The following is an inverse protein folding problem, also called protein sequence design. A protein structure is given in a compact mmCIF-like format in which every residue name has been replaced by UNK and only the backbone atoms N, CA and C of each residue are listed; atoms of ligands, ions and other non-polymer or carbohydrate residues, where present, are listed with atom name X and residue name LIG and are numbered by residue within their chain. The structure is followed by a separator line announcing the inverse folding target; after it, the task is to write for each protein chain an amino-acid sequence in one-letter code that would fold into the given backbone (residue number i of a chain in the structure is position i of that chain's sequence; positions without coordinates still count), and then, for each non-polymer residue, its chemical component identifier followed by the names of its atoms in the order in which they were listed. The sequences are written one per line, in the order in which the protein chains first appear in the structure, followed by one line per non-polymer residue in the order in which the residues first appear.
data_IF_934395249367
#
_entry.id   IF_934395249367
#
_cell.length_a   1.000
_cell.length_b   1.000
_cell.length_c   1.000
_cell.angle_alpha   90.00
_cell.angle_beta   90.00
_cell.angle_gamma   90.00
#
_symmetry.space_group_name_H-M   'P 1'
#
loop_
_entity.id
_entity.type
_entity.pdbx_description
1 polymer ?
#
# COMPACT_ATOMS: atom_id res chain seq x y z
N UNK A 1 6.79 -24.82 -94.19
CA UNK A 1 7.01 -23.83 -93.31
C UNK A 1 6.39 -23.55 -92.19
N UNK A 2 7.55 -23.80 -91.11
CA UNK A 2 6.75 -23.57 -89.55
C UNK A 2 6.75 -22.68 -89.11
N UNK A 3 5.85 -21.45 -88.88
CA UNK A 3 6.81 -20.31 -87.82
C UNK A 3 5.69 -20.98 -86.40
N UNK A 4 7.36 -20.60 -85.49
CA UNK A 4 7.36 -20.82 -84.03
C UNK A 4 7.13 -19.73 -83.60
N UNK A 5 5.91 -19.17 -82.66
CA UNK A 5 5.99 -18.26 -82.01
C UNK A 5 6.18 -18.65 -80.38
N UNK A 6 6.94 -17.93 -80.26
CA UNK A 6 7.44 -17.23 -78.64
C UNK A 6 6.55 -16.59 -77.63
N UNK A 7 5.75 -17.31 -77.24
CA UNK A 7 4.90 -16.60 -76.03
C UNK A 7 5.95 -16.54 -74.59
N UNK A 8 6.06 -15.39 -74.57
CA UNK A 8 7.32 -14.98 -73.28
C UNK A 8 5.60 -14.25 -71.71
N UNK A 9 5.82 -15.53 -70.88
CA UNK A 9 4.96 -15.05 -70.08
C UNK A 9 5.54 -14.29 -69.14
N UNK A 10 4.96 -13.26 -68.76
CA UNK A 10 5.28 -12.26 -67.59
C UNK A 10 4.69 -12.99 -66.07
N UNK A 11 5.83 -13.34 -65.49
CA UNK A 11 5.45 -14.23 -64.02
C UNK A 11 4.94 -12.61 -63.16
N UNK A 12 4.18 -12.02 -62.79
CA UNK A 12 3.91 -11.01 -61.43
C UNK A 12 3.48 -11.69 -60.45
N UNK A 13 4.79 -11.97 -59.51
CA UNK A 13 4.84 -12.15 -58.28
C UNK A 13 4.02 -11.80 -57.34
N UNK A 14 2.86 -11.35 -57.00
CA UNK A 14 2.42 -10.69 -56.22
C UNK A 14 2.56 -10.80 -54.69
N UNK A 15 3.76 -10.43 -53.78
CA UNK A 15 4.22 -10.32 -52.56
C UNK A 15 2.95 -10.13 -51.54
N UNK A 16 1.93 -10.68 -50.94
CA UNK A 16 1.18 -11.26 -49.74
C UNK A 16 2.19 -10.50 -48.73
N UNK A 17 2.45 -9.10 -48.31
CA UNK A 17 2.95 -9.50 -47.04
C UNK A 17 1.34 -9.50 -46.16
N UNK A 18 1.41 -10.36 -45.24
CA UNK A 18 0.70 -11.21 -44.19
C UNK A 18 1.82 -10.57 -42.81
N UNK A 19 1.11 -9.27 -42.49
CA UNK A 19 1.56 -8.45 -41.31
C UNK A 19 0.48 -9.35 -40.29
N UNK A 20 1.65 -9.84 -39.59
CA UNK A 20 1.47 -11.27 -38.68
C UNK A 20 1.41 -10.19 -37.46
N UNK A 21 0.04 -9.95 -37.03
CA UNK A 21 -0.28 -9.24 -36.09
C UNK A 21 0.15 -9.99 -34.92
N UNK A 22 0.85 -10.13 -34.14
CA UNK A 22 1.75 -11.08 -32.83
C UNK A 22 0.21 -10.28 -32.19
N UNK A 23 -0.93 -11.25 -32.05
CA UNK A 23 -1.61 -11.53 -30.68
C UNK A 23 -0.90 -11.70 -29.45
N UNK A 24 -0.43 -10.57 -28.84
CA UNK A 24 0.17 -11.19 -27.71
C UNK A 24 -0.82 -12.03 -27.22
N UNK A 25 -1.15 -13.02 -26.09
CA UNK A 25 -1.80 -13.99 -26.11
C UNK A 25 -1.49 -13.72 -24.23
N UNK A 26 -2.06 -12.61 -23.66
CA UNK A 26 -2.20 -12.00 -22.77
C UNK A 26 -2.75 -13.18 -21.85
N UNK A 27 -1.43 -13.93 -21.07
CA UNK A 27 -1.82 -14.87 -20.22
C UNK A 27 -3.14 -14.73 -18.92
N UNK A 28 -4.21 -15.27 -19.62
CA UNK A 28 -5.97 -14.86 -18.78
C UNK A 28 -5.23 -15.03 -17.09
N UNK A 29 -5.44 -14.03 -16.72
CA UNK A 29 -5.06 -14.19 -14.83
C UNK A 29 -6.29 -15.52 -14.64
N UNK A 30 -5.64 -16.39 -13.38
CA UNK A 30 -6.20 -17.61 -13.26
C UNK A 30 -7.89 -16.60 -12.23
N UNK A 31 -7.40 -15.29 -11.62
CA UNK A 31 -8.85 -14.94 -10.91
C UNK A 31 -8.81 -13.71 -11.94
N UNK A 32 -10.35 -13.57 -11.54
CA UNK A 32 -11.38 -12.58 -12.52
C UNK A 32 -11.52 -11.66 -11.20
N UNK A 33 -12.02 -10.32 -11.47
CA UNK A 33 -12.65 -9.46 -10.14
C UNK A 33 -13.69 -9.05 -10.68
N UNK A 34 -14.92 -8.42 -9.70
CA UNK A 34 -15.95 -8.19 -9.89
C UNK A 34 -16.37 -6.68 -8.87
N UNK A 35 -16.60 -5.86 -8.88
CA UNK A 35 -17.00 -4.60 -8.70
C UNK A 35 -17.69 -4.91 -7.42
N UNK A 36 -17.56 -3.77 -6.38
CA UNK A 36 -18.22 -4.50 -4.82
C UNK A 36 -18.98 -3.04 -4.36
N UNK A 37 -20.47 -3.16 -3.73
CA UNK A 37 -21.05 -1.63 -3.45
C UNK A 37 -19.83 -1.30 -1.89
N UNK A 38 -19.60 -0.27 -2.62
CA UNK A 38 -18.72 0.52 -1.40
C UNK A 38 -18.89 0.87 -0.28
N UNK A 39 -20.22 1.27 -0.14
CA UNK A 39 -21.16 1.69 1.20
C UNK A 39 -21.14 0.44 2.01
N UNK A 40 -20.78 -0.76 1.49
CA UNK A 40 -20.90 -2.00 2.40
C UNK A 40 -19.79 -2.42 3.22
N UNK A 41 -18.27 -1.67 2.97
CA UNK A 41 -17.17 -1.76 3.10
C UNK A 41 -16.26 -0.47 4.02
N UNK A 42 -15.59 -0.96 5.13
CA UNK A 42 -14.58 -0.24 5.49
C UNK A 42 -13.37 -0.19 5.47
N UNK A 43 -12.37 0.40 5.09
CA UNK A 43 -11.18 0.76 5.09
C UNK A 43 -10.46 1.21 6.23
N UNK A 44 -10.07 0.21 7.08
CA UNK A 44 -9.88 0.90 8.61
C UNK A 44 -8.28 0.50 8.69
N UNK A 45 -7.62 1.32 9.33
CA UNK A 45 -6.71 1.38 10.54
C UNK A 45 -6.62 1.15 12.17
N UNK A 46 -6.52 0.14 12.27
CA UNK A 46 -6.69 -0.34 13.94
C UNK A 46 -5.11 -0.47 14.65
N UNK A 47 -5.36 0.64 15.57
CA UNK A 47 -3.84 0.62 16.55
C UNK A 47 -3.46 -0.18 16.76
N UNK A 48 -2.41 -0.70 17.33
CA UNK A 48 -2.09 -1.81 18.15
C UNK A 48 -0.67 -1.30 19.00
N UNK A 49 -0.41 -1.72 20.18
CA UNK A 49 0.33 -1.24 20.97
C UNK A 49 0.70 0.78 20.91
N UNK A 50 1.97 0.33 20.70
CA UNK A 50 2.19 2.24 20.97
C UNK A 50 1.97 2.94 19.69
N UNK A 51 2.39 2.38 18.66
CA UNK A 51 2.53 2.79 17.37
C UNK A 51 2.73 2.35 15.87
N UNK A 52 2.49 0.90 16.50
CA UNK A 52 2.00 0.26 14.98
C UNK A 52 0.04 -0.05 14.85
N UNK A 53 0.16 -0.04 13.70
CA UNK A 53 -1.29 0.13 12.66
C UNK A 53 -1.45 -1.35 12.04
N UNK A 54 -2.51 -1.63 12.29
CA UNK A 54 -3.15 -2.90 11.38
C UNK A 54 -3.96 -2.74 10.31
N UNK A 55 -3.66 -3.11 8.93
CA UNK A 55 -5.19 -2.58 8.07
C UNK A 55 -6.04 -4.15 8.47
N UNK A 56 -7.50 -3.40 8.10
CA UNK A 56 -8.37 -4.14 8.75
C UNK A 56 -10.05 -3.86 7.40
N UNK A 57 -9.96 -4.48 6.68
CA UNK A 57 -11.12 -4.34 5.87
C UNK A 57 -12.33 -4.76 6.62
N UNK A 58 -13.85 -4.26 6.58
CA UNK A 58 -14.59 -4.91 7.32
C UNK A 58 -15.96 -5.00 5.91
N UNK A 59 -16.88 -5.82 6.23
CA UNK A 59 -17.72 -5.51 5.23
C UNK A 59 -19.19 -6.14 5.97
N UNK A 60 -20.53 -5.48 5.63
CA UNK A 60 -21.63 -5.57 6.23
C UNK A 60 -22.52 -6.53 5.39
N UNK A 61 -22.59 -7.27 5.36
CA UNK A 61 -23.30 -8.47 4.90
C UNK A 61 -25.11 -8.30 5.19
N UNK A 62 -25.48 -8.16 6.33
CA UNK A 62 -27.24 -7.80 6.15
C UNK A 62 -27.02 -6.85 7.33
N UNK A 63 -27.58 -5.76 6.90
CA UNK A 63 -28.56 -4.15 6.95
C UNK A 63 -28.00 -4.44 8.58
N UNK A 64 -28.59 -5.34 9.52
CA UNK A 64 -28.65 -5.22 10.87
C UNK A 64 -27.97 -6.06 11.69
N UNK A 65 -27.65 -6.10 12.58
CA UNK A 65 -26.78 -4.83 13.72
C UNK A 65 -25.52 -4.40 12.44
N UNK A 66 -25.19 -2.76 12.52
CA UNK A 66 -24.20 -2.45 11.97
C UNK A 66 -23.16 -3.25 12.94
N UNK A 67 -22.30 -3.45 11.52
CA UNK A 67 -20.58 -3.45 12.07
C UNK A 67 -19.53 -2.74 12.53
N UNK A 68 -19.55 -1.31 12.01
CA UNK A 68 -19.57 -0.16 12.55
C UNK A 68 -20.33 0.86 12.31
N UNK A 69 -19.75 2.02 13.52
CA UNK A 69 -20.13 3.21 13.40
C UNK A 69 -18.96 4.40 13.45
N UNK A 70 -19.25 5.77 12.94
CA UNK A 70 -18.70 6.94 12.49
C UNK A 70 -18.67 7.25 14.47
N UNK A 71 -17.71 7.60 14.58
CA UNK A 71 -17.71 8.67 16.14
C UNK A 71 -17.49 10.09 15.57
N UNK A 72 -17.84 10.74 16.79
CA UNK A 72 -17.98 12.34 16.62
C UNK A 72 -16.61 12.72 16.80
N UNK A 73 -15.63 11.97 17.37
CA UNK A 73 -14.33 12.58 16.63
C UNK A 73 -13.69 12.21 15.90
N UNK A 74 -14.17 11.74 14.75
CA UNK A 74 -13.82 11.48 13.06
C UNK A 74 -13.45 9.87 13.46
N UNK A 75 -12.97 9.54 14.35
CA UNK A 75 -13.06 7.61 14.50
C UNK A 75 -13.95 6.77 14.08
N UNK A 76 -13.62 5.56 14.15
CA UNK A 76 -14.29 4.44 13.76
C UNK A 76 -14.03 3.45 14.96
N UNK A 77 -15.82 2.90 15.23
CA UNK A 77 -15.89 2.12 16.46
C UNK A 77 -16.42 0.59 16.00
N UNK A 78 -15.74 -0.18 15.70
CA UNK A 78 -16.22 -1.33 15.04
C UNK A 78 -16.90 -2.38 16.06
N UNK A 79 -18.32 -2.47 15.78
CA UNK A 79 -18.93 -3.01 16.50
C UNK A 79 -19.01 -4.76 16.72
N UNK A 80 -18.03 -5.09 16.28
CA UNK A 80 -18.01 -6.54 16.01
C UNK A 80 -17.74 -7.22 17.69
N UNK A 81 -17.29 -6.89 18.49
CA UNK A 81 -17.14 -7.68 19.85
C UNK A 81 -18.44 -7.49 20.99
N UNK A 82 -19.88 -6.77 20.51
CA UNK A 82 -21.27 -6.24 20.71
C UNK A 82 -22.12 -7.35 20.41
N UNK A 83 -21.92 -8.14 19.31
CA UNK A 83 -22.74 -9.39 19.25
C UNK A 83 -22.12 -10.62 18.38
N UNK A 84 -22.81 -11.54 18.33
CA UNK A 84 -22.59 -12.62 17.18
C UNK A 84 -22.25 -12.04 15.95
N UNK A 85 -21.38 -11.37 15.00
CA UNK A 85 -20.98 -11.24 13.67
C UNK A 85 -21.41 -11.72 12.64
N UNK A 86 -21.25 -13.45 13.31
CA UNK A 86 -21.28 -14.31 11.73
C UNK A 86 -22.45 -14.31 10.92
N UNK A 87 -22.31 -14.01 9.37
CA UNK A 87 -23.13 -14.16 8.60
C UNK A 87 -23.57 -12.82 8.52
N UNK A 88 -23.40 -11.71 9.48
CA UNK A 88 -24.19 -10.48 9.26
C UNK A 88 -22.90 -9.65 8.94
N UNK A 89 -21.60 -9.97 9.56
CA UNK A 89 -20.29 -9.36 9.27
C UNK A 89 -18.99 -9.81 8.70
N UNK A 90 -18.14 -9.57 7.97
CA UNK A 90 -16.83 -9.99 7.41
C UNK A 90 -16.08 -9.07 7.32
N UNK A 91 -14.97 -9.88 7.99
CA UNK A 91 -12.91 -9.56 8.28
C UNK A 91 -12.14 -10.00 7.54
N UNK A 92 -12.03 -8.76 7.30
CA UNK A 92 -10.16 -9.48 6.33
C UNK A 92 -9.18 -8.63 7.03
N UNK A 93 -7.84 -9.00 7.03
CA UNK A 93 -6.93 -9.22 8.39
C UNK A 93 -5.72 -9.34 7.45
N UNK A 94 -5.30 -9.93 6.26
CA UNK A 94 -3.82 -10.32 6.02
C UNK A 94 -4.67 -10.16 4.52
N UNK A 95 -2.88 -10.75 3.81
CA UNK A 95 -3.05 -11.57 2.34
C UNK A 95 -3.59 -12.39 2.33
N UNK A 96 -4.64 -13.80 3.01
CA UNK A 96 -5.80 -14.40 3.01
C UNK A 96 -6.66 -13.47 2.38
N UNK A 97 -6.92 -12.65 3.58
CA UNK A 97 -8.32 -11.72 2.74
C UNK A 97 -8.41 -10.56 1.97
N UNK A 98 -7.15 -9.99 1.46
CA UNK A 98 -6.53 -9.21 0.50
C UNK A 98 -5.38 -8.82 -0.21
N UNK A 99 -5.49 -8.46 -1.70
CA UNK A 99 -4.15 -8.43 -2.07
C UNK A 99 -4.60 -7.54 -3.01
N UNK A 100 -3.05 -7.34 -4.03
CA UNK A 100 -3.23 -6.11 -4.51
C UNK A 100 -3.34 -6.51 -6.30
N UNK A 101 -4.21 -6.13 -7.36
CA UNK A 101 -4.56 -5.80 -8.22
C UNK A 101 -4.24 -4.55 -9.53
N UNK A 102 -3.67 -4.95 -10.40
CA UNK A 102 -3.17 -3.48 -11.45
C UNK A 102 -3.09 -4.09 -13.05
N UNK A 103 -3.82 -3.27 -13.61
CA UNK A 103 -4.01 -3.61 -15.09
C UNK A 103 -4.59 -4.81 -15.14
N UNK A 104 -5.38 -5.61 -14.63
CA UNK A 104 -6.12 -6.86 -14.24
C UNK A 104 -5.28 -8.04 -13.95
N UNK A 105 -4.25 -7.78 -13.47
CA UNK A 105 -3.23 -8.99 -13.01
C UNK A 105 -3.18 -9.12 -11.80
N UNK A 106 -3.33 -10.14 -11.29
CA UNK A 106 -3.31 -10.48 -9.52
C UNK A 106 -2.22 -10.37 -9.05
N UNK A 107 -1.79 -9.52 -8.64
CA UNK A 107 -0.51 -9.20 -7.59
C UNK A 107 -0.33 -9.70 -6.27
N UNK A 108 -0.62 -10.48 -5.49
CA UNK A 108 -1.09 -10.92 -4.20
C UNK A 108 0.75 -11.65 -3.73
N UNK A 109 0.77 -11.59 -4.95
CA UNK A 109 2.27 -12.95 -3.95
C UNK A 109 3.65 -11.94 -4.63
N UNK A 110 3.18 -10.80 -4.62
CA UNK A 110 4.10 -10.04 -5.19
C UNK A 110 4.41 -8.79 -4.07
N UNK A 111 3.17 -8.09 -3.85
CA UNK A 111 2.94 -6.97 -3.35
C UNK A 111 2.45 -7.27 -2.00
N UNK A 112 2.95 -6.52 -0.48
CA UNK A 112 2.54 -6.28 0.94
C UNK A 112 2.21 -4.92 1.24
N UNK A 113 0.87 -4.84 2.03
CA UNK A 113 0.23 -3.65 2.55
C UNK A 113 1.21 -3.31 3.85
N UNK A 114 1.43 -2.20 3.83
CA UNK A 114 1.61 -1.76 5.19
C UNK A 114 0.99 -0.34 5.30
N UNK A 115 0.90 -0.34 6.42
CA UNK A 115 0.55 1.13 7.25
C UNK A 115 1.76 2.37 7.52
N UNK A 116 1.84 3.17 7.28
CA UNK A 116 3.22 4.15 7.71
C UNK A 116 2.73 5.77 8.10
N UNK A 117 3.06 6.23 9.15
CA UNK A 117 3.01 7.03 9.59
C UNK A 117 3.65 8.02 9.72
N UNK A 118 2.99 9.39 9.27
CA UNK A 118 4.14 10.51 8.66
C UNK A 118 3.36 11.47 9.28
N UNK A 119 4.22 12.11 10.02
CA UNK A 119 3.08 13.50 11.05
C UNK A 119 1.60 13.11 10.92
N UNK A 120 0.84 13.92 10.94
CA UNK A 120 -0.72 13.71 10.97
C UNK A 120 -1.57 13.10 10.12
N UNK A 121 -0.52 12.20 8.99
CA UNK A 121 -0.62 11.38 8.07
C UNK A 121 -0.95 9.80 8.48
N UNK A 122 -2.04 8.91 7.75
CA UNK A 122 -1.48 8.09 8.04
C UNK A 122 -2.17 7.42 6.78
N UNK A 123 -0.70 6.58 5.53
CA UNK A 123 -0.57 6.47 4.28
C UNK A 123 -0.95 4.62 4.51
N UNK A 124 -1.49 4.31 3.61
CA UNK A 124 -1.83 2.62 2.99
C UNK A 124 -1.06 2.47 1.98
N UNK A 125 0.66 1.99 2.27
CA UNK A 125 1.38 1.80 1.33
C UNK A 125 1.16 0.12 0.41
N UNK A 126 1.00 -0.06 -0.90
CA UNK A 126 1.54 -1.43 -1.48
C UNK A 126 2.89 -1.18 -1.87
N UNK A 127 4.17 -2.14 -0.72
CA UNK A 127 5.12 -2.57 -1.14
C UNK A 127 5.51 -3.74 -1.86
N UNK A 128 6.36 -3.60 -2.84
CA UNK A 128 6.94 -4.43 -3.81
C UNK A 128 8.28 -4.81 -3.37
N UNK A 129 8.80 -5.82 -2.95
CA UNK A 129 10.30 -6.11 -2.10
C UNK A 129 11.75 -5.88 -3.07
N UNK A 130 11.42 -5.83 -4.68
CA UNK A 130 12.16 -5.82 -5.48
C UNK A 130 12.25 -3.81 -6.40
N UNK A 131 11.06 -3.30 -5.42
CA UNK A 131 11.17 -2.20 -5.39
C UNK A 131 11.23 -1.13 -4.82
N UNK A 132 11.97 0.37 -5.19
CA UNK A 132 12.39 1.31 -4.07
C UNK A 132 11.16 2.12 -3.48
N UNK A 133 10.26 2.75 -4.73
CA UNK A 133 8.76 3.55 -4.23
C UNK A 133 7.93 3.05 -3.78
N UNK A 134 7.32 2.80 -2.95
CA UNK A 134 5.44 2.11 -2.59
C UNK A 134 4.91 3.16 -3.57
N UNK A 135 3.81 2.14 -3.58
CA UNK A 135 2.58 2.45 -4.49
C UNK A 135 1.46 3.02 -3.24
N UNK A 136 1.44 4.44 -3.33
CA UNK A 136 0.09 4.57 -2.11
C UNK A 136 -1.44 4.46 -2.76
N UNK A 137 -1.79 3.60 -1.86
CA UNK A 137 -3.26 2.83 -1.93
C UNK A 137 -4.09 3.92 -1.56
N UNK A 138 -3.71 4.23 -0.34
CA UNK A 138 -4.99 5.03 0.22
C UNK A 138 -4.29 6.05 1.85
N UNK A 139 -5.23 6.91 2.45
CA UNK A 139 -4.50 7.45 3.23
C UNK A 139 -5.60 8.33 4.43
N UNK A 140 -5.55 8.27 5.45
CA UNK A 140 -6.09 9.30 6.25
C UNK A 140 -5.26 10.46 7.22
N UNK A 141 -6.47 11.11 7.74
CA UNK A 141 -6.06 12.45 8.82
C UNK A 141 -5.86 11.64 9.90
N UNK A 142 -4.52 11.61 10.42
CA UNK A 142 -4.74 11.17 12.33
C UNK A 142 -4.51 12.94 13.44
N UNK A 143 -5.54 12.81 13.94
CA UNK A 143 -5.80 13.97 15.09
C UNK A 143 -5.52 13.41 16.24
N UNK A 144 -5.90 12.17 16.95
CA UNK A 144 -6.14 11.61 17.78
C UNK A 144 -5.52 9.95 17.73
N UNK A 145 -4.93 9.25 18.99
CA UNK A 145 -4.85 7.77 18.74
C UNK A 145 -5.59 7.32 19.77
N UNK A 146 -6.63 6.81 19.51
CA UNK A 146 -7.67 5.79 20.65
C UNK A 146 -7.70 4.15 20.45
N UNK A 147 -6.87 3.64 21.18
CA UNK A 147 -6.93 2.05 21.42
C UNK A 147 -8.06 1.41 20.93
N UNK A 148 -9.28 1.79 21.28
CA UNK A 148 -10.65 1.99 21.09
C UNK A 148 -10.84 2.31 19.81
N UNK A 149 -10.67 3.35 19.07
CA UNK A 149 -10.72 3.76 18.06
C UNK A 149 -10.01 3.44 16.77
N UNK A 150 -10.88 3.09 15.43
CA UNK A 150 -10.13 2.68 14.46
C UNK A 150 -10.19 4.12 13.48
N UNK A 151 -9.12 4.07 12.39
CA UNK A 151 -8.60 5.14 11.58
C UNK A 151 -9.37 5.01 10.41
N UNK A 152 -10.07 5.53 9.30
CA UNK A 152 -11.16 5.49 8.54
C UNK A 152 -9.94 5.85 7.25
N UNK A 153 -9.74 4.80 6.78
CA UNK A 153 -8.50 5.08 5.42
C UNK A 153 -9.73 5.24 4.08
N UNK A 154 -9.66 6.72 3.57
CA UNK A 154 -9.52 7.26 1.98
C UNK A 154 -9.25 6.13 0.76
N UNK A 155 -9.51 5.75 0.20
CA UNK A 155 -8.56 5.15 -1.09
C UNK A 155 -8.18 6.66 -2.08
N UNK A 156 -7.00 6.08 -2.94
CA UNK A 156 -6.61 7.37 -3.83
C UNK A 156 -6.96 7.21 -4.87
N UNK A 157 -7.29 8.08 -5.43
CA UNK A 157 -7.93 8.64 -6.82
C UNK A 157 -7.43 7.01 -7.75
N UNK A 158 -8.48 6.41 -8.27
CA UNK A 158 -8.00 5.19 -9.09
C UNK A 158 -8.13 4.17 -8.37
N UNK A 159 -8.36 3.52 -7.55
CA UNK A 159 -8.31 2.94 -6.33
C UNK A 159 -9.77 2.23 -5.88
N UNK A 160 -9.87 1.49 -6.05
CA UNK A 160 -11.12 0.81 -5.56
C UNK A 160 -11.12 -0.71 -5.29
N UNK A 161 -11.71 -1.04 -4.14
CA UNK A 161 -12.16 -2.39 -3.75
C UNK A 161 -12.84 -3.47 -4.82
N UNK A 162 -12.37 -4.47 -5.32
CA UNK A 162 -13.12 -5.61 -5.76
C UNK A 162 -13.36 -7.09 -5.39
N UNK A 163 -13.64 -7.92 -5.31
CA UNK A 163 -14.34 -9.00 -5.23
C UNK A 163 -12.94 -9.86 -6.36
N UNK A 164 -12.55 -10.71 -5.37
CA UNK A 164 -11.65 -11.61 -6.31
C UNK A 164 -12.80 -13.04 -6.60
N UNK A 165 -12.59 -13.44 -8.43
CA UNK A 165 -13.91 -14.09 -8.87
C UNK A 165 -12.76 -15.43 -9.30
N UNK A 166 -13.39 -16.59 -8.64
CA UNK A 166 -12.56 -17.57 -9.78
C UNK A 166 -14.07 -18.55 -10.46
N UNK A 167 -13.85 -18.88 -11.69
CA UNK A 167 -15.00 -19.58 -12.83
C UNK A 167 -16.05 -19.12 -12.14
N UNK A 168 -16.42 -17.47 -12.42
CA UNK A 168 -17.57 -16.90 -11.78
C UNK A 168 -18.01 -17.17 -11.05
N UNK A 169 -17.43 -17.51 -9.66
CA UNK A 169 -17.94 -17.43 -8.18
C UNK A 169 -16.92 -16.40 -7.24
N UNK A 170 -17.27 -15.80 -6.64
CA UNK A 170 -16.95 -14.76 -6.04
C UNK A 170 -16.50 -15.15 -4.27
N UNK A 171 -15.11 -15.06 -4.26
CA UNK A 171 -14.77 -15.51 -3.44
C UNK A 171 -14.49 -14.97 -2.02
N UNK A 172 -14.00 -15.21 -1.15
CA UNK A 172 -14.03 -14.19 0.36
C UNK A 172 -12.61 -13.82 -0.03
N UNK A 173 -11.80 -12.96 -1.06
CA UNK A 173 -11.13 -12.10 -0.76
C UNK A 173 -11.23 -10.84 -1.64
N UNK A 174 -11.01 -10.10 -1.53
CA UNK A 174 -11.07 -8.67 -1.34
C UNK A 174 -9.48 -8.26 -2.43
N UNK A 175 -9.90 -7.67 -3.68
CA UNK A 175 -8.60 -7.16 -4.08
C UNK A 175 -8.60 -5.05 -3.61
N UNK A 176 -7.23 -4.60 -3.11
CA UNK A 176 -7.12 -3.46 -3.70
C UNK A 176 -6.84 -3.12 -5.33
N UNK A 177 -7.53 -2.41 -5.77
CA UNK A 177 -7.58 -2.60 -7.22
C UNK A 177 -7.47 -1.94 -8.01
N UNK A 178 -6.40 -1.24 -9.27
CA UNK A 178 -6.45 0.42 -9.95
C UNK A 178 -6.32 -0.80 -11.64
N UNK A 179 -6.87 0.41 -12.69
CA UNK A 179 -7.36 0.20 -13.97
C UNK A 179 -5.96 -0.08 -14.78
N UNK A 180 -4.85 1.10 -14.32
CA UNK A 180 -3.82 1.13 -14.61
C UNK A 180 -2.41 -0.27 -14.46
N UNK A 181 -1.58 -0.33 -15.29
CA UNK A 181 -0.85 -1.29 -15.58
C UNK A 181 0.30 -0.93 -14.03
N UNK A 182 0.67 -2.20 -12.99
CA UNK A 182 1.92 -1.82 -12.04
C UNK A 182 3.15 -1.13 -12.39
N UNK A 183 3.55 -1.16 -13.68
CA UNK A 183 4.65 -0.50 -14.25
C UNK A 183 4.71 1.13 -14.16
N UNK A 184 3.59 1.13 -14.83
CA UNK A 184 3.10 2.80 -15.02
C UNK A 184 2.84 3.48 -13.67
N UNK A 185 2.18 2.83 -13.02
CA UNK A 185 1.91 3.23 -11.19
C UNK A 185 3.40 3.38 -10.46
N UNK A 186 4.15 2.46 -10.64
CA UNK A 186 5.49 2.72 -9.91
C UNK A 186 6.44 3.56 -10.39
N UNK A 187 6.64 3.45 -12.12
CA UNK A 187 7.02 4.80 -12.53
C UNK A 187 6.47 6.25 -11.95
N UNK A 188 5.17 6.27 -11.47
CA UNK A 188 4.87 7.15 -11.09
C UNK A 188 5.03 8.20 -9.79
N UNK A 189 5.44 6.85 -9.11
CA UNK A 189 5.62 6.66 -7.45
C UNK A 189 6.83 7.26 -7.55
N UNK A 190 8.08 6.66 -8.39
CA UNK A 190 9.80 7.03 -8.35
C UNK A 190 9.71 8.41 -8.51
N UNK A 191 8.37 9.10 -9.71
CA UNK A 191 9.00 10.45 -10.28
C UNK A 191 8.17 11.47 -8.75
N UNK A 192 7.47 10.72 -8.28
CA UNK A 192 6.67 11.67 -6.90
C UNK A 192 7.71 11.94 -5.27
N UNK A 193 8.11 10.51 -5.50
CA UNK A 193 9.37 10.66 -4.29
C UNK A 193 11.03 11.37 -4.79
N UNK A 194 11.18 11.28 -6.14
CA UNK A 194 12.02 12.91 -6.89
C UNK A 194 11.92 13.89 -6.15
N UNK A 195 11.06 14.73 -6.42
CA UNK A 195 10.26 15.65 -6.15
C UNK A 195 9.94 16.13 -4.74
N UNK A 196 9.97 14.92 -4.24
CA UNK A 196 9.95 15.33 -3.01
C UNK A 196 11.35 15.45 -2.15
N UNK A 197 12.19 14.62 -2.60
CA UNK A 197 13.91 15.05 -2.24
C UNK A 197 14.33 16.03 -2.38
N UNK A 198 14.18 16.26 -3.89
CA UNK A 198 14.76 17.86 -4.22
C UNK A 198 14.34 18.99 -3.14
N UNK A 199 12.68 19.03 -2.97
CA UNK A 199 12.69 19.92 -2.13
C UNK A 199 12.83 20.69 -0.57
N UNK A 200 13.38 19.12 -0.29
CA UNK A 200 14.24 19.44 0.91
C UNK A 200 15.97 19.50 1.20
N UNK A 201 15.92 19.77 -0.30
CA UNK A 201 17.70 20.00 -0.61
C UNK A 201 17.82 21.49 -1.27
N UNK A 202 16.39 22.05 -1.69
CA UNK A 202 16.51 23.39 -2.36
C UNK A 202 16.02 24.40 -1.13
N UNK A 203 15.89 24.13 0.73
CA UNK A 203 16.24 25.41 1.22
C UNK A 203 17.33 26.39 1.40
N UNK A 204 17.61 27.62 0.77
CA UNK A 204 18.63 27.94 1.03
C UNK A 204 19.65 28.11 2.08
N UNK A 205 20.61 27.24 2.20
CA UNK A 205 21.54 27.83 3.33
C UNK A 205 21.45 28.93 3.80
N UNK A 206 20.71 30.01 4.87
CA UNK A 206 21.11 31.06 4.87
C UNK A 206 22.55 30.90 5.45
N UNK A 207 23.50 32.23 5.12
CA UNK A 207 24.89 32.11 5.50
C UNK A 207 25.38 32.18 6.86
N UNK A 208 25.85 31.02 7.54
CA UNK A 208 26.17 31.11 9.09
C UNK A 208 26.94 31.88 9.27
N UNK A 209 26.24 33.18 9.92
CA UNK A 209 27.46 33.81 10.77
C UNK A 209 28.47 33.14 11.68
N UNK A 210 29.62 33.48 11.64
CA UNK A 210 30.72 32.61 12.60
C UNK A 210 30.26 32.86 14.04
N UNK A 211 30.09 32.18 14.69
CA UNK A 211 30.00 32.21 15.89
C UNK A 211 31.13 33.21 16.37
N UNK A 212 30.42 34.17 18.02
CA UNK A 212 31.22 34.93 18.59
C UNK A 212 32.14 34.46 19.58
N UNK A 213 33.52 35.07 19.17
CA UNK A 213 34.54 33.90 20.16
C UNK A 213 34.35 34.36 21.40
N UNK A 214 34.79 33.45 22.15
CA UNK A 214 34.26 33.15 23.54
C UNK A 214 34.92 34.34 24.69
N UNK A 215 33.95 35.21 25.08
CA UNK A 215 35.26 36.32 25.84
C UNK A 215 35.69 35.58 27.03
N UNK A 216 36.72 35.60 27.55
CA UNK A 216 37.86 34.94 28.55
C UNK A 216 37.15 35.26 29.93
N UNK A 217 36.80 34.17 30.47
CA UNK A 217 36.49 34.48 32.01
C UNK A 217 36.99 33.18 32.65
N UNK A 218 37.56 33.78 33.86
CA UNK A 218 38.02 33.05 34.87
C UNK A 218 38.09 31.48 35.35
N UNK A 219 39.10 30.99 35.68
CA UNK A 219 39.41 29.32 36.02
C UNK A 219 38.44 29.43 37.36
N UNK A 220 37.76 28.74 37.57
CA UNK A 220 37.13 27.91 39.25
C UNK A 220 37.72 26.57 38.95
N UNK A 221 38.00 25.97 39.36
CA UNK A 221 38.40 24.86 39.87
C UNK A 221 37.98 24.06 40.05
N UNK A 222 36.38 23.12 39.85
CA UNK A 222 35.69 22.53 40.95
C UNK A 222 36.12 20.65 40.75
N UNK A 223 36.50 20.56 41.62
CA UNK A 223 37.06 18.88 42.22
C UNK A 223 36.15 17.71 41.60
N UNK A 224 36.65 17.35 40.70
CA UNK A 224 35.69 16.11 39.92
C UNK A 224 35.48 14.75 41.41
N UNK A 225 34.50 14.39 41.37
CA UNK A 225 33.35 13.25 42.41
C UNK A 225 33.79 12.20 41.19
N UNK A 226 34.64 11.51 42.01
CA UNK A 226 34.79 9.84 40.91
C UNK A 226 33.26 9.49 41.45
N UNK A 227 32.57 8.95 40.69
CA UNK A 227 31.35 8.30 40.45
C UNK A 227 31.89 6.40 40.97
N UNK A 228 31.02 5.84 41.54
CA UNK A 228 31.38 4.86 42.32
C UNK A 228 30.58 4.05 41.16
N UNK A 229 31.84 2.85 40.46
CA UNK A 229 31.17 1.48 40.05
C UNK A 229 30.87 0.31 40.57
N UNK A 230 29.39 0.56 40.68
CA UNK A 230 28.83 -0.73 41.53
C UNK A 230 28.45 -1.66 40.28
N UNK A 231 28.89 -2.97 40.51
CA UNK A 231 28.48 -3.71 39.65
C UNK A 231 27.06 -4.31 39.87
N UNK A 232 26.22 -4.22 38.65
CA UNK A 232 24.84 -4.49 38.83
C UNK A 232 24.67 -6.03 38.71
N UNK A 233 23.79 -6.39 39.87
CA UNK A 233 23.99 -7.99 40.08
C UNK A 233 22.38 -7.91 39.09
N UNK A 234 22.60 -9.08 37.84
CA UNK A 234 21.45 -9.87 37.14
C UNK A 234 20.81 -10.68 38.04
N UNK A 235 19.43 -10.72 38.30
CA UNK A 235 18.44 -11.84 38.78
C UNK A 235 18.31 -12.30 37.96
N UNK A 236 18.35 -13.58 37.95
CA UNK A 236 18.24 -15.08 36.77
C UNK A 236 16.63 -15.76 37.57
N UNK A 237 15.90 -15.00 37.03
CA UNK A 237 13.86 -15.91 37.25
C UNK A 237 14.15 -17.23 36.51
N UNK A 238 14.17 -18.10 37.25
CA UNK A 238 14.02 -19.63 36.36
C UNK A 238 12.28 -19.96 36.09
N UNK A 239 12.76 -20.30 34.53
CA UNK A 239 11.16 -20.96 34.03
C UNK A 239 10.77 -21.85 34.53
N UNK A 240 9.74 -22.17 35.03
CA UNK A 240 8.74 -23.29 35.65
C UNK A 240 8.35 -23.54 34.54
N UNK A 241 8.21 -24.92 34.13
CA UNK A 241 7.94 -25.91 33.09
C UNK A 241 6.10 -25.90 33.49
#
# INVERSE_FOLDING_TARGET
MSRTYLQAACLTAVGLLTAGLSQESAARALFDSAAVAEKRFAVLAQPIGRAQWKLLVLEQIKAQPRCWRARQDGLVEPSLNRFNFSGICRRYLDSNGYSLRSGGQDLGTRFRFRLKRSGTSLKLEALDPQQRAPLLVGQARIFKRDPNGFVALRLEPGWALERRVYQGRPLNHLYFAHQEPVNRLLALASRRGHRSGFSRLAAPMAPIAPPPLPAATASRRRTAHLASTAPIRLQVIPYRR
#
